data_IF_278421072861
#
_entry.id   IF_278421072861
#
_cell.length_a   1.000
_cell.length_b   1.000
_cell.length_c   1.000
_cell.angle_alpha   90.00
_cell.angle_beta   90.00
_cell.angle_gamma   90.00
#
_symmetry.space_group_name_H-M   'P 1'
#
loop_
_entity.id
_entity.type
_entity.pdbx_description
1 polymer ?
#
# COMPACT_ATOMS: atom_id res chain seq x y z
N UNK A 1 -4.49 15.78 -1.58
CA UNK A 1 -5.80 16.09 -0.95
C UNK A 1 -6.49 14.79 -0.38
N UNK A 2 -5.69 13.58 -0.59
CA UNK A 2 -6.04 12.27 -0.33
C UNK A 2 -5.57 12.31 1.34
N UNK A 3 -4.88 13.08 1.97
CA UNK A 3 -4.31 13.26 3.50
C UNK A 3 -5.07 13.73 4.21
N UNK A 4 -6.38 14.62 3.22
CA UNK A 4 -7.51 15.67 3.61
C UNK A 4 -8.77 14.44 3.92
N UNK A 5 -8.93 13.70 3.11
CA UNK A 5 -10.47 12.99 3.53
C UNK A 5 -10.10 11.72 4.34
N UNK A 6 -8.90 10.90 4.88
CA UNK A 6 -8.13 10.51 5.50
C UNK A 6 -8.17 11.19 6.91
N UNK A 7 -8.12 12.43 6.82
CA UNK A 7 -7.81 13.23 8.01
C UNK A 7 -9.55 13.82 8.47
N UNK A 8 -10.49 13.58 8.35
CA UNK A 8 -12.07 13.41 8.58
C UNK A 8 -11.94 13.24 10.28
N UNK A 9 -11.43 11.56 10.13
CA UNK A 9 -11.65 10.91 11.54
C UNK A 9 -10.55 10.78 12.84
N UNK A 10 -10.35 11.57 13.79
CA UNK A 10 -9.47 11.92 14.67
C UNK A 10 -8.81 10.31 15.17
N UNK A 11 -9.70 9.65 15.36
CA UNK A 11 -9.51 8.73 15.91
C UNK A 11 -8.73 7.06 14.61
N UNK A 12 -9.42 7.06 13.20
CA UNK A 12 -8.64 6.33 12.15
C UNK A 12 -7.08 6.96 11.92
N UNK A 13 -7.02 8.74 11.82
CA UNK A 13 -5.62 8.88 11.79
C UNK A 13 -4.61 9.22 12.71
N UNK A 14 -5.45 9.08 14.30
CA UNK A 14 -4.42 8.71 15.28
C UNK A 14 -3.91 6.86 15.16
N UNK A 15 -4.90 6.31 14.97
CA UNK A 15 -4.28 4.62 15.02
C UNK A 15 -3.55 4.22 13.40
N UNK A 16 -3.76 4.84 12.25
CA UNK A 16 -3.28 4.80 11.59
C UNK A 16 -1.77 5.73 11.37
N UNK A 17 -1.49 6.49 12.06
CA UNK A 17 -0.33 7.00 12.11
C UNK A 17 0.87 6.25 13.25
N UNK A 18 -0.21 5.74 14.46
CA UNK A 18 0.64 4.96 15.39
C UNK A 18 1.07 3.49 14.98
N UNK A 19 -0.14 3.23 14.27
CA UNK A 19 0.57 1.49 13.61
C UNK A 19 1.47 1.74 12.51
N UNK A 20 1.67 2.58 11.61
CA UNK A 20 2.72 2.89 10.85
C UNK A 20 4.22 3.14 11.83
N UNK A 21 4.05 4.01 12.85
CA UNK A 21 5.46 4.42 13.54
C UNK A 21 5.60 3.17 14.10
N UNK A 22 4.73 2.41 15.05
CA UNK A 22 5.18 1.10 15.82
C UNK A 22 6.04 0.33 14.48
N UNK A 23 5.13 -0.02 13.64
CA UNK A 23 5.58 -0.80 12.62
C UNK A 23 7.34 -0.46 11.92
N UNK A 24 7.16 0.63 12.16
CA UNK A 24 9.08 1.29 11.75
C UNK A 24 9.87 0.98 12.56
N UNK A 25 9.25 1.33 13.98
CA UNK A 25 10.32 1.05 15.11
C UNK A 25 10.67 -0.47 15.34
N UNK A 26 9.35 -1.14 15.19
CA UNK A 26 9.50 -2.76 15.45
C UNK A 26 11.04 -3.23 14.17
N UNK A 27 10.63 -2.77 13.04
CA UNK A 27 11.15 -2.96 11.62
C UNK A 27 12.51 -2.94 12.65
N UNK A 28 12.88 -1.55 12.60
CA UNK A 28 14.36 -0.84 12.95
C UNK A 28 14.96 -1.69 14.43
N UNK A 29 13.96 -2.60 15.45
CA UNK A 29 14.37 -3.37 16.54
C UNK A 29 15.03 -4.62 15.39
N UNK A 30 14.01 -5.29 15.30
CA UNK A 30 14.53 -5.89 14.19
C UNK A 30 15.59 -6.45 13.33
N UNK A 31 15.81 -5.55 12.68
CA UNK A 31 17.14 -5.17 11.61
C UNK A 31 18.61 -5.16 12.13
N UNK A 32 17.86 -4.69 13.08
CA UNK A 32 19.23 -4.07 14.66
C UNK A 32 19.54 -5.59 15.25
N UNK A 33 18.88 -6.24 16.18
CA UNK A 33 18.98 -7.21 17.15
C UNK A 33 19.29 -8.85 16.54
N UNK A 34 18.24 -8.95 15.08
CA UNK A 34 17.52 -9.84 14.91
C UNK A 34 18.57 -10.22 13.14
N UNK A 35 18.59 -9.68 12.30
CA UNK A 35 18.97 -9.66 11.20
C UNK A 35 20.52 -10.19 10.90
N UNK A 36 20.24 -11.32 11.21
CA UNK A 36 21.96 -12.44 10.60
C UNK A 36 21.97 -11.82 9.24
N UNK A 37 23.22 -11.22 8.40
CA UNK A 37 23.66 -11.01 7.20
C UNK A 37 23.06 -11.69 6.19
N UNK A 38 22.09 -12.97 6.57
CA UNK A 38 21.70 -13.60 5.33
C UNK A 38 20.73 -13.05 4.43
N UNK A 39 20.30 -13.09 3.27
CA UNK A 39 19.88 -12.21 2.37
C UNK A 39 18.31 -11.66 2.48
N UNK A 40 17.66 -12.32 2.97
CA UNK A 40 16.57 -12.36 2.69
C UNK A 40 15.23 -12.88 3.98
N UNK A 41 15.59 -11.79 5.13
CA UNK A 41 14.40 -11.93 6.56
C UNK A 41 12.95 -11.61 5.52
N UNK A 42 12.40 -12.70 5.49
CA UNK A 42 10.91 -12.08 4.49
C UNK A 42 9.66 -12.09 5.73
N UNK A 43 10.14 -12.23 7.06
CA UNK A 43 9.27 -12.25 8.43
C UNK A 43 9.33 -10.37 8.34
N UNK A 44 9.09 -9.22 8.75
CA UNK A 44 9.30 -8.32 8.49
C UNK A 44 8.40 -8.20 7.08
N UNK A 45 8.58 -8.12 5.92
CA UNK A 45 7.78 -7.90 4.80
C UNK A 45 6.66 -8.61 5.03
N UNK A 46 6.17 -9.45 5.55
CA UNK A 46 5.16 -10.51 5.35
C UNK A 46 4.14 -9.56 6.83
N UNK A 47 4.37 -9.37 7.76
CA UNK A 47 3.84 -7.87 8.89
C UNK A 47 3.62 -6.82 8.36
N UNK A 48 4.04 -6.31 7.23
CA UNK A 48 4.00 -5.28 6.87
C UNK A 48 3.39 -5.09 5.83
N UNK A 49 2.87 -6.51 4.79
CA UNK A 49 1.73 -6.58 3.99
C UNK A 49 0.22 -7.00 4.51
N UNK A 50 0.50 -7.55 5.97
CA UNK A 50 -1.15 -7.68 6.85
C UNK A 50 -1.11 -6.23 7.23
N UNK A 51 -0.83 -5.44 7.24
CA UNK A 51 -0.85 -3.83 7.58
C UNK A 51 -1.76 -3.52 6.72
N UNK A 52 -1.07 -3.23 5.14
CA UNK A 52 -1.09 -2.81 4.29
C UNK A 52 -2.73 -3.03 4.04
N UNK A 53 -3.15 -4.24 4.05
CA UNK A 53 -3.87 -5.07 3.98
C UNK A 53 -4.94 -4.37 4.55
N UNK A 54 -5.05 -4.42 6.04
CA UNK A 54 -5.92 -4.28 7.13
C UNK A 54 -6.24 -2.61 6.65
N UNK A 55 -5.12 -1.20 6.54
CA UNK A 55 -5.73 -0.40 6.02
C UNK A 55 -6.49 -0.31 4.69
N UNK A 56 -6.09 -1.12 4.15
CA UNK A 56 -6.85 -0.94 2.72
C UNK A 56 -8.46 -1.29 2.87
N UNK A 57 -8.80 -2.33 3.74
CA UNK A 57 -9.71 -2.48 3.78
C UNK A 57 -10.50 -1.72 4.67
N UNK A 58 -10.11 -1.12 5.82
CA UNK A 58 -10.55 -0.12 6.53
C UNK A 58 -10.72 1.22 5.72
N UNK A 59 -10.32 1.53 4.64
CA UNK A 59 -10.18 2.71 3.42
C UNK A 59 -11.79 2.33 2.94
N UNK A 60 -11.37 0.86 2.08
CA UNK A 60 -12.89 0.42 1.47
C UNK A 60 -14.26 0.46 2.03
N UNK A 61 -14.21 0.55 3.46
CA UNK A 61 -15.03 -0.03 4.35
C UNK A 61 -15.69 1.79 4.38
N UNK A 62 -14.79 2.45 4.91
CA UNK A 62 -15.05 3.84 4.60
C UNK A 62 -15.74 4.48 3.26
N UNK A 63 -15.23 3.88 2.55
CA UNK A 63 -16.01 4.72 1.29
C UNK A 63 -17.04 4.13 0.56
N UNK A 64 -17.22 2.56 1.30
CA UNK A 64 -19.00 2.29 1.03
C UNK A 64 -20.18 2.49 2.49
N UNK A 65 -19.21 3.42 3.34
CA UNK A 65 -20.48 3.71 4.14
C UNK A 65 -20.89 5.39 4.15
N UNK A 66 -19.41 6.14 3.45
CA UNK A 66 -20.03 7.26 2.81
C UNK A 66 -19.87 7.67 1.38
N UNK A 67 -20.89 7.61 0.98
CA UNK A 67 -20.47 7.39 -0.70
C UNK A 67 -21.19 8.96 -0.98
N UNK A 68 -20.04 9.18 -1.37
CA UNK A 68 -19.99 10.44 -1.99
C UNK A 68 -20.82 10.42 -3.05
N UNK A 69 -21.44 11.56 -3.62
CA UNK A 69 -22.46 12.00 -5.01
C UNK A 69 -22.16 11.32 -5.80
N UNK A 70 -20.29 11.01 -5.89
CA UNK A 70 -19.32 10.20 -7.23
C UNK A 70 -19.19 8.79 -6.68
N UNK A 71 -19.27 8.53 -8.06
CA UNK A 71 -18.96 6.57 -7.72
C UNK A 71 -17.23 6.35 -7.37
N UNK A 72 -17.51 5.47 -6.25
CA UNK A 72 -16.36 4.95 -5.53
C UNK A 72 -14.96 5.35 -6.86
N UNK A 73 -15.45 4.58 -7.72
CA UNK A 73 -14.28 4.08 -8.80
C UNK A 73 -14.05 5.14 -9.70
N UNK A 74 -14.78 6.18 -9.84
CA UNK A 74 -14.18 7.43 -10.33
C UNK A 74 -13.23 8.59 -9.49
N UNK A 75 -12.82 8.26 -8.42
CA UNK A 75 -11.64 8.79 -7.07
C UNK A 75 -10.51 7.97 -7.66
N UNK A 76 -8.85 8.59 -7.92
CA UNK A 76 -7.99 8.27 -8.07
C UNK A 76 -7.59 7.34 -6.68
N UNK A 77 -7.88 7.91 -5.58
CA UNK A 77 -7.21 7.50 -4.13
C UNK A 77 -8.07 5.72 -4.30
N UNK A 78 -9.63 5.50 -4.94
CA UNK A 78 -9.61 4.17 -5.02
C UNK A 78 -8.35 3.82 -5.72
N UNK A 79 -8.08 4.04 -6.81
CA UNK A 79 -7.08 2.81 -7.44
C UNK A 79 -5.77 2.59 -6.73
N UNK A 80 -5.46 4.24 -6.13
CA UNK A 80 -3.94 3.78 -5.61
C UNK A 80 -4.11 2.66 -4.29
N UNK A 81 -5.42 2.71 -3.30
CA UNK A 81 -5.82 1.80 -2.33
C UNK A 81 -5.96 0.50 -3.26
N UNK A 82 -6.50 0.06 -4.02
CA UNK A 82 -6.47 -1.24 -4.73
C UNK A 82 -5.06 -1.49 -5.18
N UNK A 83 -4.73 -0.98 -5.55
CA UNK A 83 -3.00 -1.48 -6.14
C UNK A 83 -2.21 -1.56 -5.07
N UNK A 84 -1.98 -1.28 -3.70
CA UNK A 84 -1.36 -1.84 -2.82
C UNK A 84 -2.57 -2.58 -1.89
N UNK A 85 -3.32 -3.08 -2.19
CA UNK A 85 -4.53 -4.18 -1.42
C UNK A 85 -3.79 -5.12 -2.37
N UNK A 86 -3.93 -5.00 -3.87
CA UNK A 86 -4.03 -6.41 -4.49
C UNK A 86 -2.21 -6.52 -4.52
N UNK A 87 -1.24 -5.98 -4.59
CA UNK A 87 0.34 -6.41 -4.35
C UNK A 87 0.43 -6.51 -2.49
N UNK A 88 0.21 -6.13 -1.78
CA UNK A 88 0.01 -6.36 -0.10
C UNK A 88 -0.48 -7.81 -0.32
N UNK A 89 -1.69 -8.41 -0.57
CA UNK A 89 -2.39 -9.51 -0.68
C UNK A 89 -1.79 -10.58 -1.64
N UNK A 90 -0.94 -10.05 -2.74
CA UNK A 90 -0.36 -11.21 -3.61
C UNK A 90 1.28 -11.87 -3.30
N UNK A 91 1.44 -10.36 -2.57
CA UNK A 91 3.11 -10.97 -1.85
C UNK A 91 2.79 -11.32 -0.51
N UNK A 92 2.02 -11.36 0.00
CA UNK A 92 1.83 -11.41 1.72
C UNK A 92 2.38 -13.23 1.81
N UNK A 93 1.09 -13.82 0.92
CA UNK A 93 1.12 -15.19 0.68
C UNK A 93 2.68 -16.44 0.77
N UNK A 94 3.28 -15.20 -0.71
CA UNK A 94 4.88 -15.29 -1.40
C UNK A 94 5.46 -15.14 -0.17
N UNK A 95 5.28 -14.32 0.47
CA UNK A 95 6.52 -13.93 2.30
C UNK A 95 6.62 -14.93 2.98
N UNK A 96 4.98 -15.16 3.24
CA UNK A 96 5.12 -16.17 4.29
C UNK A 96 5.73 -17.71 4.35
N UNK A 97 5.30 -18.00 2.94
CA UNK A 97 5.80 -19.27 2.40
C UNK A 97 6.93 -19.93 1.95
N UNK A 98 7.60 -18.19 1.65
CA UNK A 98 9.57 -18.23 1.45
C UNK A 98 10.11 -19.14 1.62
N UNK A 99 10.49 -19.10 3.30
CA UNK A 99 11.57 -20.11 3.89
C UNK A 99 10.90 -21.52 3.49
N UNK A 100 9.75 -21.99 3.44
CA UNK A 100 9.56 -23.42 2.99
C UNK A 100 10.26 -23.33 1.57
N UNK A 101 10.06 -22.56 0.74
CA UNK A 101 9.72 -22.84 -0.97
C UNK A 101 11.04 -22.51 -1.66
N UNK A 102 11.75 -21.54 -0.71
CA UNK A 102 13.24 -21.47 -1.80
C UNK A 102 14.21 -22.06 -1.30
N UNK A 103 14.35 -23.07 -0.64
CA UNK A 103 15.15 -24.32 -0.20
C UNK A 103 15.67 -24.84 -1.74
N UNK A 104 14.86 -24.34 -2.67
CA UNK A 104 15.48 -25.44 -4.18
C UNK A 104 15.57 -23.83 -4.87
N UNK A 105 16.51 -23.76 -5.54
CA UNK A 105 17.02 -23.08 -6.97
C UNK A 105 16.11 -23.00 -8.08
N UNK A 106 15.28 -24.08 -8.29
CA UNK A 106 14.46 -23.82 -9.62
C UNK A 106 13.31 -22.98 -8.91
N UNK A 107 12.68 -23.41 -7.67
CA UNK A 107 11.59 -22.17 -7.32
C UNK A 107 11.65 -20.76 -6.86
N UNK A 108 12.83 -20.55 -6.81
CA UNK A 108 13.54 -19.48 -6.71
C UNK A 108 13.31 -18.17 -8.00
N UNK A 109 13.25 -18.79 -8.98
CA UNK A 109 12.65 -18.63 -10.27
C UNK A 109 10.89 -18.17 -10.27
N UNK A 110 10.65 -19.29 -10.30
CA UNK A 110 8.90 -19.52 -10.20
C UNK A 110 8.36 -18.55 -8.85
N UNK A 111 9.40 -17.86 -7.63
CA UNK A 111 8.72 -16.92 -6.64
C UNK A 111 9.18 -15.26 -7.36
N UNK A 112 10.35 -15.33 -7.95
CA UNK A 112 10.29 -14.23 -8.58
C UNK A 112 9.50 -13.90 -9.99
N UNK A 113 9.24 -14.88 -10.60
CA UNK A 113 8.14 -14.70 -11.66
C UNK A 113 6.62 -13.96 -11.35
N UNK A 114 6.14 -14.87 -10.18
CA UNK A 114 5.06 -14.25 -9.22
C UNK A 114 5.30 -13.30 -8.84
N UNK A 115 6.36 -12.74 -7.89
CA UNK A 115 6.65 -11.48 -7.10
C UNK A 115 6.65 -10.48 -8.45
N UNK A 116 7.49 -10.27 -9.43
CA UNK A 116 7.47 -9.88 -11.09
C UNK A 116 6.31 -9.49 -11.75
N UNK A 117 5.03 -10.74 -11.77
CA UNK A 117 3.73 -10.02 -12.05
C UNK A 117 3.03 -9.16 -11.69
N UNK A 118 2.80 -9.51 -10.18
CA UNK A 118 2.58 -8.85 -8.87
C UNK A 118 2.93 -6.91 -9.02
N UNK A 119 4.16 -6.98 -9.00
CA UNK A 119 4.38 -5.55 -9.42
C UNK A 119 4.22 -5.26 -10.35
N UNK A 120 4.19 -5.58 -11.57
CA UNK A 120 3.66 -5.01 -12.80
C UNK A 120 2.88 -4.63 -13.16
N UNK A 121 1.41 -5.53 -12.24
CA UNK A 121 -0.17 -5.52 -12.25
C UNK A 121 0.00 -4.20 -10.98
N UNK A 122 0.86 -4.06 -10.29
CA UNK A 122 0.11 -2.78 -9.04
C UNK A 122 0.89 -1.31 -10.05
N UNK A 123 1.93 -1.71 -10.77
CA UNK A 123 2.35 -0.42 -11.38
C UNK A 123 1.30 0.40 -12.47
N UNK A 124 1.33 -1.12 -13.20
CA UNK A 124 -0.15 -0.45 -14.16
C UNK A 124 -1.24 0.34 -13.59
N UNK A 125 -1.95 -0.39 -12.19
CA UNK A 125 -2.96 0.21 -11.74
C UNK A 125 -2.44 1.96 -10.95
N UNK A 126 -1.59 1.65 -10.36
CA UNK A 126 -0.73 3.11 -9.50
C UNK A 126 -0.76 4.28 -11.27
N UNK A 127 0.01 3.69 -12.16
CA UNK A 127 0.14 4.75 -13.66
C UNK A 127 -1.45 5.31 -13.87
N UNK A 128 -2.74 4.24 -13.75
CA UNK A 128 -3.84 4.25 -14.03
C UNK A 128 -4.68 5.44 -12.95
N UNK A 129 -4.31 5.24 -11.25
CA UNK A 129 -4.30 6.21 -10.59
C UNK A 129 -3.68 7.59 -10.53
N UNK A 130 -3.15 7.43 -11.13
CA UNK A 130 -2.28 9.46 -11.56
C UNK A 130 -2.71 9.72 -12.84
N UNK A 131 -3.53 8.78 -13.87
CA UNK A 131 -3.43 9.19 -15.30
C UNK A 131 -4.90 9.67 -14.21
N UNK A 132 -6.15 9.31 -13.67
CA UNK A 132 -7.61 9.94 -13.29
C UNK A 132 -7.08 11.01 -11.94
N UNK A 133 -6.19 11.01 -11.71
CA UNK A 133 -5.61 12.22 -10.89
C UNK A 133 -5.52 13.96 -11.95
N UNK A 134 -4.43 13.37 -12.25
CA UNK A 134 -4.47 14.10 -13.92
C UNK A 134 -5.39 14.65 -14.43
N UNK A 135 -6.47 13.77 -14.71
CA UNK A 135 -8.10 14.70 -15.30
C UNK A 135 -8.77 15.40 -14.51
N UNK A 136 -8.22 14.66 -13.05
CA UNK A 136 -9.25 15.79 -11.99
C UNK A 136 -9.71 17.20 -12.21
N UNK A 137 -10.65 17.94 -12.64
CA UNK A 137 -10.33 19.20 -12.77
C UNK A 137 -10.61 19.99 -11.17
N UNK A 138 -10.73 19.18 -10.11
CA UNK A 138 -10.45 19.35 -8.69
C UNK A 138 -8.45 20.01 -8.08
N UNK A 139 -8.06 19.35 -9.16
CA UNK A 139 -6.13 19.54 -8.86
C UNK A 139 -5.84 20.74 -9.53
N UNK A 140 -6.40 21.26 -11.06
CA UNK A 140 -6.49 22.03 -11.49
C UNK A 140 -6.24 23.08 -11.40
N UNK A 141 -7.86 23.56 -9.78
CA UNK A 141 -8.14 24.49 -9.63
C UNK A 141 -7.28 25.07 -8.23
N UNK A 142 -6.73 23.52 -7.52
CA UNK A 142 -5.93 23.64 -6.25
C UNK A 142 -4.30 24.46 -6.67
N UNK A 143 -3.47 23.96 -7.64
CA UNK A 143 -2.81 24.63 -8.18
C UNK A 143 -2.36 26.05 -9.12
N UNK A 144 -3.35 26.58 -9.26
CA UNK A 144 -3.99 27.84 -9.99
C UNK A 144 -3.71 28.67 -9.42
N UNK A 145 -3.89 28.82 -8.16
CA UNK A 145 -3.70 30.16 -7.60
C UNK A 145 -2.20 30.70 -7.33
N UNK A 146 -1.95 31.67 -8.12
CA UNK A 146 -0.77 32.16 -8.03
C UNK A 146 -0.38 32.45 -6.80
N UNK A 147 0.89 32.32 -6.64
CA UNK A 147 2.02 32.94 -5.32
C UNK A 147 1.76 34.23 -5.41
N UNK A 148 1.07 34.83 -4.70
CA UNK A 148 0.74 36.96 -4.35
C UNK A 148 2.02 36.93 -3.43
N UNK A 149 3.75 36.43 -3.83
CA UNK A 149 4.50 37.34 -3.07
C UNK A 149 3.90 38.79 -2.66
#
# INVERSE_FOLDING_TARGET
>A
MIYRSIASTSLLRKASIFGLSTYLIALTIYLVFYADGDYYDKIPSSFQNVLLIALSIIFFYEQIKKPEAFFIYDLPEFWYVTGVFLHSAGTFFIYIFAKFWLQDVTNEADYNNIHGILTILYNVIIGFAVWKQYKDPFYKTSTSKPITA
#
